data_IF_784574639381
#
_entry.id   IF_784574639381
#
_cell.length_a   1.000
_cell.length_b   1.000
_cell.length_c   1.000
_cell.angle_alpha   90.00
_cell.angle_beta   90.00
_cell.angle_gamma   90.00
#
_symmetry.space_group_name_H-M   'P 1'
#
loop_
_entity.id
_entity.type
_entity.pdbx_description
1 polymer ?
#
# COMPACT_ATOMS: atom_id res chain seq x y z
N UNK A 1 -29.50 -2.75 -12.49
CA UNK A 1 -29.86 -2.17 -11.32
C UNK A 1 -28.21 -0.78 -10.85
N UNK A 2 -28.96 0.35 -10.56
CA UNK A 2 -28.21 1.05 -9.97
C UNK A 2 -27.31 0.71 -8.80
N UNK A 3 -26.19 1.30 -8.47
CA UNK A 3 -25.73 0.71 -7.17
C UNK A 3 -26.09 1.51 -6.38
N UNK A 4 -26.89 1.00 -4.67
CA UNK A 4 -27.49 1.80 -3.93
C UNK A 4 -26.68 2.06 -2.91
N UNK A 5 -26.41 0.86 -2.31
CA UNK A 5 -25.14 1.51 -1.36
C UNK A 5 -23.92 0.16 -1.05
N UNK A 6 -22.94 0.36 -0.50
CA UNK A 6 -21.60 -0.63 -0.33
C UNK A 6 -21.39 -0.82 0.84
N UNK A 7 -21.34 -1.72 1.01
CA UNK A 7 -20.45 -2.77 2.21
C UNK A 7 -19.01 -3.29 2.04
N UNK A 8 -18.43 -2.21 2.68
CA UNK A 8 -16.85 -2.18 2.40
C UNK A 8 -16.52 -3.55 3.72
N UNK A 9 -15.93 -5.06 3.82
CA UNK A 9 -15.27 -5.65 4.53
C UNK A 9 -14.01 -5.35 4.19
N UNK A 10 -13.03 -4.69 5.40
CA UNK A 10 -11.30 -4.79 5.31
C UNK A 10 -11.05 -5.65 6.63
N UNK A 11 -9.72 -6.45 6.26
CA UNK A 11 -8.81 -6.77 6.97
C UNK A 11 -8.13 -6.05 7.90
N UNK A 12 -8.03 -4.75 7.54
CA UNK A 12 -6.69 -3.45 7.70
C UNK A 12 -7.97 -2.32 7.51
N UNK A 13 -7.65 -1.41 8.86
CA UNK A 13 -7.79 -0.05 9.06
C UNK A 13 -7.05 0.92 9.80
N UNK A 14 -7.39 2.13 9.31
CA UNK A 14 -6.69 3.41 10.57
C UNK A 14 -7.62 3.27 11.94
N UNK A 15 -7.11 3.50 12.69
CA UNK A 15 -5.38 4.05 12.94
C UNK A 15 -4.45 3.08 12.64
N UNK A 16 -4.87 1.56 12.40
CA UNK A 16 -3.75 1.05 12.51
C UNK A 16 -2.66 1.06 11.10
N UNK A 17 -1.57 0.99 11.15
CA UNK A 17 -0.67 1.05 10.26
C UNK A 17 -0.48 0.29 9.08
N UNK A 18 -0.58 0.24 8.02
CA UNK A 18 -0.59 -0.88 6.68
C UNK A 18 -0.91 -0.34 5.53
N UNK A 19 -0.76 -0.61 4.33
CA UNK A 19 -1.34 -0.03 2.82
C UNK A 19 -2.55 -0.69 3.06
N UNK A 20 -3.29 -1.96 2.96
CA UNK A 20 -3.92 -2.56 2.56
C UNK A 20 -5.24 -1.61 3.66
N UNK A 21 -5.02 -1.27 4.55
CA UNK A 21 -5.91 -0.12 6.10
C UNK A 21 -5.91 1.55 4.91
N UNK A 22 -5.11 1.89 4.60
CA UNK A 22 -4.88 2.99 4.30
C UNK A 22 -5.85 3.06 3.15
N UNK A 23 -5.76 1.98 1.85
CA UNK A 23 -6.19 1.89 0.21
C UNK A 23 -7.76 1.78 1.14
N UNK A 24 -8.21 1.12 1.77
CA UNK A 24 -9.50 0.54 2.03
C UNK A 24 -10.38 1.82 3.06
N UNK A 25 -9.17 2.43 3.77
CA UNK A 25 -10.14 4.10 4.19
C UNK A 25 -10.05 5.38 3.03
N UNK A 26 -9.02 5.20 2.23
CA UNK A 26 -9.38 6.67 1.08
C UNK A 26 -10.40 6.15 0.18
N UNK A 27 -10.21 4.74 -0.15
CA UNK A 27 -11.34 4.54 -0.98
C UNK A 27 -13.11 4.50 -0.33
N UNK A 28 -12.89 4.12 0.35
CA UNK A 28 -14.31 4.45 1.66
C UNK A 28 -14.70 5.58 1.68
N UNK A 29 -14.00 6.39 1.90
CA UNK A 29 -14.07 8.06 1.70
C UNK A 29 -14.73 8.58 0.90
N UNK A 30 -13.75 8.32 -0.37
CA UNK A 30 -14.12 8.73 -1.58
C UNK A 30 -15.68 8.31 -2.50
N UNK A 31 -15.37 6.71 -2.37
CA UNK A 31 -16.58 6.54 -2.93
C UNK A 31 -17.97 6.87 -1.63
N UNK A 32 -17.91 7.04 -0.64
CA UNK A 32 -19.30 7.98 0.24
C UNK A 32 -19.32 9.12 -0.17
N UNK A 33 -18.42 9.98 -0.85
CA UNK A 33 -18.90 10.92 -1.63
C UNK A 33 -19.57 10.62 -2.60
N UNK A 34 -20.12 9.27 -3.19
CA UNK A 34 -20.72 9.10 -4.41
C UNK A 34 -22.36 8.24 -4.00
N UNK A 35 -21.97 7.51 -3.70
CA UNK A 35 -22.51 6.62 -2.77
C UNK A 35 -22.64 6.11 -1.16
N UNK A 36 -23.48 5.65 -0.64
CA UNK A 36 -23.59 5.27 0.90
C UNK A 36 -22.74 3.78 1.09
N UNK A 37 -21.61 4.15 2.04
CA UNK A 37 -20.69 3.00 2.43
C UNK A 37 -20.63 2.82 3.52
N UNK A 38 -20.67 1.31 4.42
CA UNK A 38 -20.49 0.98 5.61
C UNK A 38 -19.40 -0.10 5.46
N UNK A 39 -18.53 0.30 6.03
CA UNK A 39 -17.35 0.03 6.56
C UNK A 39 -17.49 -1.35 7.83
N UNK A 40 -17.34 -2.84 7.47
CA UNK A 40 -16.94 -3.80 8.80
C UNK A 40 -14.94 -3.63 8.86
N UNK A 41 -14.58 -3.47 9.90
CA UNK A 41 -13.57 -3.82 9.52
C UNK A 41 -12.97 -4.30 11.47
N UNK A 42 -11.27 -4.16 11.50
CA UNK A 42 -10.77 -4.79 12.83
C UNK A 42 -10.61 -3.58 13.90
N UNK A 43 -9.91 -3.91 15.48
CA UNK A 43 -9.14 -2.89 15.80
C UNK A 43 -7.75 -3.83 16.19
N UNK A 44 -7.40 -4.32 15.37
CA UNK A 44 -6.41 -4.77 16.29
C UNK A 44 -5.15 -4.59 16.17
N UNK A 45 -4.79 -3.16 15.88
CA UNK A 45 -3.65 -2.73 15.53
C UNK A 45 -3.33 -1.02 16.60
N UNK A 46 -4.45 -0.79 17.08
CA UNK A 46 -4.91 0.55 17.81
C UNK A 46 -5.94 0.12 19.36
N UNK A 47 -5.64 1.21 20.52
CA UNK A 47 -6.28 0.93 21.56
C UNK A 47 -7.95 1.36 20.94
N UNK A 48 -8.75 0.68 21.53
CA UNK A 48 -10.34 0.97 21.14
C UNK A 48 -10.55 2.26 21.62
N UNK A 49 -10.12 3.07 22.00
CA UNK A 49 -9.83 4.75 22.27
C UNK A 49 -9.63 5.29 21.07
N UNK A 50 -8.12 5.30 20.82
CA UNK A 50 -7.82 5.48 19.21
C UNK A 50 -8.63 5.40 18.34
N UNK A 51 -9.41 4.34 18.35
CA UNK A 51 -10.02 3.67 16.59
C UNK A 51 -11.52 4.42 17.25
N UNK A 52 -12.14 4.77 18.19
CA UNK A 52 -12.85 5.44 18.19
C UNK A 52 -13.01 6.84 18.16
N UNK A 53 -11.36 7.90 18.64
CA UNK A 53 -11.66 8.89 18.00
C UNK A 53 -11.53 8.85 16.42
N UNK A 54 -10.86 8.30 16.08
CA UNK A 54 -10.62 8.17 14.31
C UNK A 54 -11.86 8.30 13.67
N UNK A 55 -12.77 7.19 14.03
CA UNK A 55 -14.59 6.92 13.68
C UNK A 55 -15.47 7.70 13.70
N UNK A 56 -15.10 8.94 14.99
CA UNK A 56 -16.21 10.21 15.24
C UNK A 56 -15.83 11.30 14.02
N UNK A 57 -14.60 10.98 13.24
CA UNK A 57 -14.22 11.91 12.27
C UNK A 57 -14.59 11.80 10.97
N UNK A 58 -15.01 10.60 10.72
CA UNK A 58 -15.18 9.59 9.47
C UNK A 58 -16.79 10.28 9.27
N UNK A 59 -16.95 10.66 7.95
CA UNK A 59 -18.31 10.72 7.19
C UNK A 59 -19.61 9.10 7.22
N UNK A 60 -18.81 8.08 7.35
CA UNK A 60 -19.68 6.72 6.77
C UNK A 60 -19.47 5.94 8.00
N UNK A 61 -20.36 5.17 8.31
CA UNK A 61 -20.02 3.90 9.22
C UNK A 61 -19.49 3.36 9.27
N UNK A 62 -18.84 3.05 10.50
CA UNK A 62 -17.85 2.14 10.94
C UNK A 62 -17.98 1.45 11.81
N UNK A 63 -18.01 0.02 11.64
CA UNK A 63 -17.97 -0.57 13.13
C UNK A 63 -17.00 -1.90 12.81
N UNK A 64 -16.37 -2.07 13.76
CA UNK A 64 -15.14 -2.49 14.50
C UNK A 64 -15.45 -3.85 15.18
N UNK A 65 -14.74 -5.33 14.69
CA UNK A 65 -14.38 -6.48 15.45
C UNK A 65 -13.55 -6.30 16.25
N UNK A 66 -14.22 -6.79 17.39
CA UNK A 66 -12.77 -6.73 18.28
C UNK A 66 -11.41 -8.54 17.92
N UNK A 67 -10.65 -8.53 18.71
CA UNK A 67 -9.41 -9.23 18.94
C UNK A 67 -9.49 -10.10 20.31
N UNK A 68 -10.19 -11.33 20.09
CA UNK A 68 -10.10 -12.56 21.19
C UNK A 68 -8.68 -12.83 21.52
N UNK A 69 -8.36 -13.50 23.03
CA UNK A 69 -7.41 -13.98 23.19
C UNK A 69 -7.13 -15.25 22.17
N UNK A 70 -8.31 -15.85 21.87
CA UNK A 70 -8.00 -16.96 20.97
C UNK A 70 -8.44 -16.94 19.35
N UNK A 71 -7.32 -17.30 18.40
CA UNK A 71 -7.79 -16.98 17.09
C UNK A 71 -9.13 -17.19 16.29
N UNK A 72 -9.22 -18.40 16.84
CA UNK A 72 -9.77 -19.55 15.95
C UNK A 72 -11.51 -18.76 16.91
N UNK A 73 -11.77 -18.42 17.80
CA UNK A 73 -12.86 -17.70 18.23
C UNK A 73 -12.95 -16.27 18.07
N UNK A 74 -11.58 -15.31 17.31
CA UNK A 74 -12.19 -14.14 16.94
C UNK A 74 -12.38 -14.06 15.59
N UNK A 75 -12.35 -15.07 14.65
CA UNK A 75 -12.90 -15.15 13.53
C UNK A 75 -14.21 -16.05 13.51
N UNK A 76 -14.64 -17.27 14.36
CA UNK A 76 -15.75 -17.06 14.46
C UNK A 76 -16.82 -16.25 14.70
N UNK A 77 -16.93 -15.43 15.88
CA UNK A 77 -17.21 -14.32 16.17
C UNK A 77 -17.48 -13.43 15.31
N UNK A 78 -16.42 -12.70 14.25
CA UNK A 78 -16.26 -11.95 13.05
C UNK A 78 -17.46 -12.26 12.24
N UNK A 79 -17.24 -13.28 12.00
CA UNK A 79 -17.93 -14.14 10.93
C UNK A 79 -19.80 -14.56 11.63
N UNK A 80 -19.79 -14.83 12.56
CA UNK A 80 -21.09 -14.20 12.85
C UNK A 80 -21.49 -12.60 12.98
N UNK A 81 -20.73 -11.51 13.25
CA UNK A 81 -21.04 -10.02 13.70
C UNK A 81 -21.33 -10.33 12.02
N UNK A 82 -20.64 -10.22 11.46
CA UNK A 82 -20.59 -10.55 9.54
C UNK A 82 -22.30 -10.34 8.61
N UNK A 83 -22.48 -11.93 9.52
CA UNK A 83 -23.97 -12.60 9.29
C UNK A 83 -25.10 -11.65 9.40
N UNK A 84 -25.24 -11.57 10.66
CA UNK A 84 -25.90 -10.61 11.31
C UNK A 84 -25.86 -9.18 10.73
N UNK A 85 -24.87 -8.35 10.45
CA UNK A 85 -24.97 -7.14 10.12
C UNK A 85 -25.81 -8.02 8.75
N UNK A 86 -25.49 -8.69 7.70
CA UNK A 86 -26.06 -8.63 6.49
C UNK A 86 -27.82 -8.92 6.84
N UNK A 87 -27.84 -9.76 7.91
CA UNK A 87 -29.24 -9.72 7.50
C UNK A 87 -30.31 -9.12 7.92
N UNK A 88 -29.40 -7.62 8.70
CA UNK A 88 -30.22 -6.52 9.54
C UNK A 88 -30.32 -5.38 8.50
N UNK A 89 -29.47 -5.54 7.06
CA UNK A 89 -29.40 -5.06 6.15
C UNK A 89 -29.27 -5.11 5.14
N UNK A 90 -29.55 -4.24 3.66
CA UNK A 90 -29.55 -4.82 2.43
C UNK A 90 -28.63 -4.03 2.00
N UNK A 91 -27.66 -4.40 1.20
CA UNK A 91 -26.84 -3.75 0.48
C UNK A 91 -26.65 -4.35 -1.58
N UNK A 92 -26.54 -3.03 -1.72
CA UNK A 92 -26.41 -4.06 -3.49
C UNK A 92 -25.02 -4.80 -3.73
N UNK A 93 -24.22 -4.01 -2.99
CA UNK A 93 -22.21 -4.49 -3.33
C UNK A 93 -21.85 -4.52 -2.32
N UNK A 94 -20.91 -5.74 -1.91
CA UNK A 94 -20.01 -5.63 -0.96
C UNK A 94 -18.58 -6.06 -1.32
N UNK A 95 -17.84 -5.33 -1.34
CA UNK A 95 -16.10 -4.96 -1.20
C UNK A 95 -15.25 -5.49 -0.25
N UNK A 96 -14.86 -6.69 -0.55
CA UNK A 96 -13.96 -7.27 0.42
C UNK A 96 -12.57 -7.41 0.26
N UNK A 97 -11.47 -6.70 0.60
CA UNK A 97 -10.48 -6.81 0.93
C UNK A 97 -9.61 -6.87 1.91
N UNK A 98 -8.31 -7.67 2.04
CA UNK A 98 -7.40 -8.43 2.92
C UNK A 98 -7.78 -9.74 2.79
N UNK A 99 -6.92 -10.61 3.15
CA UNK A 99 -7.19 -11.91 3.65
C UNK A 99 -8.21 -12.64 4.38
N UNK A 100 -8.75 -12.05 5.58
CA UNK A 100 -9.83 -12.49 6.13
C UNK A 100 -11.33 -12.53 5.35
N UNK A 101 -11.00 -11.20 4.78
CA UNK A 101 -12.55 -10.51 4.28
C UNK A 101 -12.78 -11.29 2.90
N UNK A 102 -11.69 -11.77 2.27
CA UNK A 102 -11.59 -12.50 1.08
C UNK A 102 -12.41 -14.06 1.40
N UNK A 103 -12.14 -14.41 2.13
CA UNK A 103 -12.75 -15.69 3.17
C UNK A 103 -13.82 -15.73 3.31
N UNK A 104 -14.59 -14.45 3.57
CA UNK A 104 -16.09 -14.09 3.74
C UNK A 104 -16.96 -14.39 2.78
N UNK A 105 -16.15 -14.16 1.06
CA UNK A 105 -16.75 -14.18 0.30
C UNK A 105 -18.08 -15.59 -0.41
N UNK A 106 -17.49 -16.66 0.45
CA UNK A 106 -18.57 -18.26 0.26
C UNK A 106 -19.54 -17.71 1.57
N UNK A 107 -19.10 -17.02 2.84
CA UNK A 107 -20.45 -17.09 3.49
C UNK A 107 -21.17 -15.42 3.05
N UNK A 108 -21.10 -15.07 2.58
CA UNK A 108 -21.25 -13.78 2.19
C UNK A 108 -22.70 -14.09 0.92
N UNK A 109 -22.38 -14.77 -0.18
CA UNK A 109 -22.87 -15.09 -1.15
C UNK A 109 -23.28 -16.11 -0.62
N UNK A 110 -23.72 -16.72 0.04
CA UNK A 110 -24.41 -17.99 0.59
C UNK A 110 -25.62 -17.60 1.82
N UNK A 111 -25.43 -16.27 2.06
CA UNK A 111 -26.55 -15.66 2.95
C UNK A 111 -27.42 -14.85 1.62
N UNK A 112 -27.05 -13.60 0.98
CA UNK A 112 -26.98 -12.78 0.33
C UNK A 112 -27.01 -13.11 -1.04
N UNK A 113 -27.58 -14.08 -2.04
CA UNK A 113 -27.33 -14.68 -3.10
C UNK A 113 -27.39 -13.29 -4.34
N UNK A 114 -28.22 -12.41 -4.19
CA UNK A 114 -27.96 -11.07 -5.22
C UNK A 114 -27.18 -10.38 -4.95
N UNK A 115 -26.28 -10.59 -3.81
CA UNK A 115 -25.07 -9.35 -3.33
C UNK A 115 -23.98 -9.37 -4.89
N UNK A 116 -23.71 -8.32 -4.88
CA UNK A 116 -22.67 -8.15 -5.77
C UNK A 116 -21.40 -8.17 -5.56
N UNK A 117 -20.04 -8.99 -5.31
CA UNK A 117 -19.28 -9.59 -5.12
C UNK A 117 -17.78 -8.86 -5.64
N UNK A 118 -17.12 -7.54 -5.04
CA UNK A 118 -16.24 -7.14 -5.40
C UNK A 118 -14.94 -7.41 -4.53
N UNK A 119 -13.85 -8.53 -5.16
CA UNK A 119 -12.85 -8.69 -4.54
C UNK A 119 -11.53 -7.81 -4.84
N UNK A 120 -10.77 -7.15 -3.94
CA UNK A 120 -9.62 -6.00 -4.15
C UNK A 120 -8.60 -7.18 -3.37
N UNK A 121 -7.42 -6.71 -4.24
CA UNK A 121 -5.70 -7.93 -4.27
C UNK A 121 -5.17 -6.87 -4.53
N UNK A 122 -4.27 -7.08 -2.94
CA UNK A 122 -3.01 -5.96 -2.86
C UNK A 122 -1.62 -7.33 -2.70
N UNK A 123 -1.31 -8.37 -2.79
CA UNK A 123 -0.49 -9.64 -3.40
C UNK A 123 -0.46 -10.86 -2.07
N UNK A 124 -0.16 -10.23 -1.11
CA UNK A 124 -0.09 -11.31 -0.40
C UNK A 124 -0.79 -12.24 0.40
N UNK A 125 -2.01 -11.81 0.44
CA UNK A 125 -3.68 -12.63 0.17
C UNK A 125 -3.49 -14.07 -0.45
N UNK A 126 -3.21 -13.62 -1.50
CA UNK A 126 -2.97 -14.58 -2.82
C UNK A 126 -1.68 -15.91 -2.62
N UNK A 127 -0.61 -15.59 -2.01
CA UNK A 127 0.46 -16.04 -2.02
C UNK A 127 0.49 -16.97 -0.86
N UNK A 128 -0.79 -18.11 -0.76
CA UNK A 128 -0.64 -18.78 0.28
C UNK A 128 0.06 -20.06 0.60
N UNK A 129 0.51 -20.52 1.57
CA UNK A 129 1.15 -21.74 1.07
C UNK A 129 0.64 -23.00 2.09
N UNK A 130 -0.35 -22.94 2.79
CA UNK A 130 -1.15 -24.16 3.32
C UNK A 130 -2.38 -24.30 2.77
N UNK A 131 -2.15 -25.60 2.26
CA UNK A 131 -3.15 -26.16 1.28
C UNK A 131 -4.40 -26.03 1.44
N UNK A 132 -5.02 -26.35 3.04
CA UNK A 132 -6.44 -26.16 3.08
C UNK A 132 -6.84 -24.23 2.71
N UNK A 133 -6.21 -23.73 2.97
CA UNK A 133 -6.47 -21.83 3.05
C UNK A 133 -6.36 -21.90 1.25
N UNK A 134 -5.29 -22.69 0.25
CA UNK A 134 -5.00 -22.56 -1.34
C UNK A 134 -6.85 -22.77 -1.39
N UNK A 135 -7.56 -23.92 -0.82
CA UNK A 135 -9.05 -24.44 -1.43
C UNK A 135 -9.80 -23.31 -0.72
N UNK A 136 -9.82 -22.94 0.40
CA UNK A 136 -11.24 -22.30 0.63
C UNK A 136 -10.89 -20.54 0.17
N UNK A 137 -9.28 -20.38 -0.16
CA UNK A 137 -9.41 -19.02 -0.95
C UNK A 137 -9.93 -19.33 -2.73
N UNK A 138 -9.63 -20.06 -3.10
CA UNK A 138 -10.34 -20.98 -4.40
C UNK A 138 -11.40 -20.97 -4.77
N UNK A 139 -12.31 -21.40 -3.66
CA UNK A 139 -13.99 -21.40 -3.20
C UNK A 139 -14.11 -19.85 -2.98
N UNK A 140 -13.71 -18.79 -2.67
CA UNK A 140 -13.83 -17.50 -2.19
C UNK A 140 -13.54 -16.53 -3.66
N UNK A 141 -12.31 -17.00 -4.22
CA UNK A 141 -12.27 -16.23 -5.85
C UNK A 141 -13.85 -16.63 -6.86
N UNK A 142 -14.12 -17.99 -6.88
CA UNK A 142 -15.69 -18.34 -7.23
C UNK A 142 -16.66 -17.58 -7.35
N UNK A 143 -16.70 -17.12 -6.00
CA UNK A 143 -18.21 -16.24 -5.66
C UNK A 143 -17.93 -14.76 -6.37
N UNK A 144 -16.40 -14.21 -6.55
CA UNK A 144 -16.16 -12.85 -6.50
C UNK A 144 -17.23 -12.45 -8.13
N UNK A 145 -18.04 -11.47 -8.27
CA UNK A 145 -18.56 -11.11 -9.71
C UNK A 145 -17.52 -10.05 -9.91
N UNK A 146 -16.88 -9.32 -9.42
CA UNK A 146 -15.47 -8.30 -9.95
C UNK A 146 -13.86 -8.44 -9.28
N UNK A 147 -13.58 -8.26 -10.49
CA UNK A 147 -11.98 -9.05 -9.47
C UNK A 147 -10.97 -7.73 -9.49
N UNK A 148 -10.08 -6.82 -8.63
CA UNK A 148 -9.30 -5.36 -8.72
C UNK A 148 -8.40 -5.72 -8.11
N UNK A 149 -7.57 -6.49 -9.00
CA UNK A 149 -5.57 -6.25 -8.13
C UNK A 149 -5.31 -4.62 -8.19
N UNK A 150 -4.06 -4.47 -7.64
CA UNK A 150 -3.69 -3.09 -7.03
C UNK A 150 -3.02 -3.28 -8.42
N UNK A 151 -2.10 -4.00 -8.98
CA UNK A 151 -1.20 -3.78 -10.23
C UNK A 151 -1.07 -4.80 -10.89
N UNK A 152 -0.40 -4.64 -11.85
CA UNK A 152 -0.11 -6.28 -13.03
C UNK A 152 0.80 -7.12 -12.63
N UNK A 153 1.48 -7.11 -11.59
CA UNK A 153 2.09 -7.85 -10.48
C UNK A 153 1.18 -8.78 -9.40
N UNK A 154 0.32 -7.52 -9.03
CA UNK A 154 -0.14 -8.61 -7.82
C UNK A 154 -1.58 -9.41 -8.58
N UNK A 155 -2.00 -8.93 -10.28
CA UNK A 155 -2.47 -9.44 -11.04
C UNK A 155 -2.28 -10.78 -11.30
N UNK A 156 -0.83 -11.17 -11.69
CA UNK A 156 0.04 -12.54 -11.71
C UNK A 156 -0.01 -13.73 -10.60
N UNK A 157 -0.74 -12.75 -9.72
CA UNK A 157 -0.51 -14.02 -8.08
C UNK A 157 -2.12 -14.19 -8.52
N UNK A 158 -2.78 -14.00 -9.37
CA UNK A 158 -4.24 -14.70 -9.53
C UNK A 158 -4.04 -16.31 -10.29
N UNK A 159 -4.84 -17.39 -9.53
CA UNK A 159 -4.64 -18.75 -10.25
C UNK A 159 -4.82 -18.65 -12.01
N UNK A 160 -4.76 -19.23 -13.01
CA UNK A 160 -4.09 -19.25 -14.36
C UNK A 160 -5.84 -19.00 -14.74
N UNK A 161 -6.68 -19.70 -14.16
CA UNK A 161 -7.97 -19.91 -14.83
C UNK A 161 -9.05 -18.65 -14.16
N UNK A 162 -8.36 -17.91 -13.66
CA UNK A 162 -8.86 -16.30 -13.30
C UNK A 162 -7.97 -15.04 -14.44
N UNK A 163 -7.05 -16.01 -14.92
CA UNK A 163 -6.14 -14.40 -16.14
C UNK A 163 -7.55 -14.00 -16.98
N UNK A 164 -7.83 -14.90 -17.56
CA UNK A 164 -9.34 -13.93 -18.46
C UNK A 164 -10.17 -14.27 -17.80
N UNK A 165 -10.79 -13.43 -16.48
CA UNK A 165 -11.82 -13.31 -16.34
C UNK A 165 -12.59 -12.49 -16.50
N UNK A 166 -13.80 -12.14 -17.30
CA UNK A 166 -14.38 -11.39 -17.91
C UNK A 166 -14.38 -9.52 -17.43
N UNK A 167 -14.92 -10.01 -15.74
CA UNK A 167 -15.33 -8.60 -14.94
C UNK A 167 -13.58 -8.29 -13.93
N UNK A 168 -12.88 -8.58 -14.87
CA UNK A 168 -11.10 -8.50 -13.70
C UNK A 168 -10.45 -6.59 -14.65
N UNK A 169 -10.19 -5.68 -13.14
CA UNK A 169 -9.91 -4.38 -13.55
C UNK A 169 -8.61 -4.09 -13.05
N UNK A 170 -7.82 -3.86 -13.66
CA UNK A 170 -6.49 -3.61 -12.66
C UNK A 170 -6.48 -2.17 -12.69
N UNK A 171 -6.96 -2.23 -11.15
CA UNK A 171 -6.88 -0.33 -11.07
C UNK A 171 -6.11 0.27 -9.69
N UNK A 172 -4.99 0.95 -10.28
CA UNK A 172 -3.72 0.81 -9.42
C UNK A 172 -4.43 2.12 -7.70
N UNK A 173 -3.54 2.11 -6.60
CA UNK A 173 -3.38 2.82 -5.79
C UNK A 173 -3.78 4.43 -6.09
N UNK A 174 -4.52 5.09 -5.20
CA UNK A 174 -4.29 6.02 -4.79
C UNK A 174 -3.65 6.77 -3.73
N UNK A 175 -3.29 8.46 -4.34
CA UNK A 175 -2.88 9.49 -3.43
C UNK A 175 -3.65 10.24 -2.87
N UNK A 176 -3.79 10.83 -1.25
CA UNK A 176 -4.40 11.70 -1.03
C UNK A 176 -3.47 13.11 -1.29
N UNK A 177 -3.56 14.32 -1.55
CA UNK A 177 -3.01 15.15 -1.62
C UNK A 177 -3.63 16.40 -0.90
N UNK A 178 -4.50 16.37 0.02
CA UNK A 178 -4.92 17.00 0.95
C UNK A 178 -4.61 16.57 2.23
N UNK A 179 -3.90 15.45 2.33
CA UNK A 179 -3.46 14.94 3.50
C UNK A 179 -1.93 15.64 3.41
N UNK A 180 -1.45 15.55 2.53
CA UNK A 180 0.00 16.49 2.83
C UNK A 180 -0.66 17.93 2.75
N UNK A 181 -1.32 18.96 1.96
CA UNK A 181 -1.55 19.82 2.35
C UNK A 181 -1.79 20.67 3.59
N UNK A 182 -2.48 19.67 4.65
CA UNK A 182 -2.67 21.04 5.63
C UNK A 182 -1.79 20.41 6.90
N UNK A 183 -0.69 20.07 6.40
CA UNK A 183 1.49 19.71 7.39
C UNK A 183 1.63 21.02 7.07
N UNK A 184 1.39 21.58 6.45
CA UNK A 184 2.06 22.88 5.92
C UNK A 184 2.21 24.24 7.55
N UNK A 185 1.74 23.34 8.45
CA UNK A 185 1.33 24.85 9.32
C UNK A 185 2.56 23.91 10.70
N UNK A 186 3.13 22.64 10.33
CA UNK A 186 3.73 22.02 11.55
C UNK A 186 5.72 22.24 11.00
N UNK A 187 5.92 22.99 11.54
CA UNK A 187 7.46 23.24 11.98
C UNK A 187 8.35 22.00 12.76
N UNK A 188 8.00 21.21 11.83
CA UNK A 188 9.11 19.67 11.81
C UNK A 188 10.35 20.43 11.89
N UNK A 189 11.19 20.19 13.49
CA UNK A 189 12.30 20.26 14.03
C UNK A 189 13.48 19.27 12.75
N UNK A 190 12.84 18.37 12.15
CA UNK A 190 13.87 17.08 11.57
C UNK A 190 14.27 17.76 10.29
N UNK A 191 15.66 17.77 10.17
CA UNK A 191 16.23 18.27 8.43
C UNK A 191 17.13 16.97 8.68
N UNK A 192 17.31 16.75 7.19
CA UNK A 192 17.71 15.14 6.82
C UNK A 192 18.90 16.25 6.24
N UNK A 193 19.95 15.18 6.11
CA UNK A 193 21.12 15.07 6.02
C UNK A 193 21.38 14.67 4.27
N UNK A 194 22.72 15.55 4.02
CA UNK A 194 23.36 14.99 2.84
C UNK A 194 22.59 15.93 1.49
N UNK A 195 23.62 15.73 0.26
CA UNK A 195 23.07 16.01 -0.93
C UNK A 195 24.41 15.22 -2.02
N UNK A 196 22.89 14.15 -2.73
CA UNK A 196 21.75 13.73 -2.30
C UNK A 196 21.28 13.32 -1.45
N UNK A 197 20.30 13.65 -0.88
CA UNK A 197 19.80 12.84 -0.16
C UNK A 197 18.65 11.86 -0.50
N UNK A 198 18.68 10.56 -0.09
CA UNK A 198 17.91 9.84 -0.67
C UNK A 198 17.05 9.02 0.71
N UNK A 199 16.01 8.77 0.59
CA UNK A 199 14.80 8.58 1.17
C UNK A 199 14.25 6.93 1.13
N UNK A 200 13.95 6.37 1.91
CA UNK A 200 13.00 5.47 2.06
C UNK A 200 11.87 5.28 3.07
N UNK A 201 11.09 5.34 2.65
CA UNK A 201 9.17 5.53 3.42
C UNK A 201 8.91 3.78 3.37
N UNK A 202 8.98 3.18 4.73
CA UNK A 202 8.41 1.90 4.85
C UNK A 202 8.90 1.26 5.93
N UNK A 203 8.43 0.04 6.28
CA UNK A 203 9.10 -0.73 7.78
C UNK A 203 10.54 -1.27 7.25
N UNK A 204 11.66 -1.04 7.95
CA UNK A 204 12.74 -1.67 7.80
C UNK A 204 13.00 -3.20 7.69
N UNK A 205 12.89 -4.10 6.40
CA UNK A 205 13.04 -5.68 6.68
C UNK A 205 13.92 -5.51 5.34
N UNK A 206 14.45 -7.09 5.59
CA UNK A 206 15.35 -7.53 4.37
C UNK A 206 14.01 -7.56 2.80
N UNK A 207 12.87 -7.99 2.98
CA UNK A 207 11.88 -7.46 1.80
C UNK A 207 11.78 -6.04 1.40
N UNK A 208 11.80 -5.36 2.06
CA UNK A 208 11.64 -3.86 1.64
C UNK A 208 13.42 -3.16 0.63
N UNK A 209 14.33 -4.20 0.91
CA UNK A 209 15.58 -3.89 0.16
C UNK A 209 16.37 -3.08 0.30
N UNK A 210 16.27 -2.15 1.79
CA UNK A 210 16.64 -1.21 1.78
C UNK A 210 18.33 -1.39 2.16
N UNK A 211 19.07 -3.01 2.03
CA UNK A 211 20.40 -3.45 2.57
C UNK A 211 20.93 -2.98 0.80
N UNK A 212 19.93 -3.07 -0.15
CA UNK A 212 20.89 -3.25 -1.30
C UNK A 212 21.55 -1.72 -1.76
N UNK A 213 20.45 -0.95 -1.33
CA UNK A 213 21.17 0.88 -1.42
C UNK A 213 22.17 1.14 -0.24
N UNK A 214 22.41 -0.12 0.79
CA UNK A 214 23.80 0.17 1.89
C UNK A 214 24.78 -0.64 0.92
N UNK A 215 25.05 -1.53 -0.05
CA UNK A 215 25.32 -2.05 -0.77
C UNK A 215 26.27 -1.39 -1.79
N UNK A 216 25.42 -0.52 -2.39
CA UNK A 216 25.97 0.56 -3.54
C UNK A 216 26.38 1.48 -3.11
N UNK A 217 25.86 1.96 -1.20
CA UNK A 217 27.07 3.43 -1.12
C UNK A 217 28.44 3.20 -0.93
N UNK A 218 29.65 2.67 -0.70
CA UNK A 218 30.67 2.53 -1.49
C UNK A 218 30.62 3.45 -2.79
N UNK A 219 30.38 2.73 -3.41
CA UNK A 219 30.54 3.47 -4.93
C UNK A 219 30.01 4.59 -5.10
N UNK A 220 28.79 4.96 -4.69
CA UNK A 220 27.76 6.34 -4.62
C UNK A 220 28.90 7.49 -4.27
N UNK A 221 29.45 7.00 -2.08
CA UNK A 221 30.19 8.31 -1.94
C UNK A 221 31.51 8.41 -2.70
N UNK A 222 31.91 7.61 -4.06
CA UNK A 222 33.01 8.52 -4.75
C UNK A 222 32.39 9.63 -5.40
N UNK A 223 31.59 9.80 -5.74
CA UNK A 223 30.86 10.47 -6.69
C UNK A 223 30.13 11.93 -5.85
N UNK A 224 29.91 10.87 -4.78
CA UNK A 224 28.86 11.80 -4.22
C UNK A 224 29.05 12.26 -2.73
N UNK A 225 30.33 12.52 -2.18
CA UNK A 225 30.94 12.52 -1.08
C UNK A 225 29.96 13.02 0.32
N UNK A 226 28.60 13.88 0.05
CA UNK A 226 28.33 13.95 0.87
C UNK A 226 26.90 13.74 0.95
N UNK A 227 26.48 12.71 -0.11
CA UNK A 227 24.98 11.64 -0.01
C UNK A 227 24.68 11.09 1.39
N UNK A 228 23.27 10.92 1.50
CA UNK A 228 23.03 10.27 2.80
C UNK A 228 21.86 9.93 2.51
N UNK A 229 21.64 8.06 2.83
CA UNK A 229 20.59 7.63 2.95
C UNK A 229 19.50 7.68 4.01
N UNK A 230 18.08 8.19 4.13
CA UNK A 230 17.57 8.30 5.25
C UNK A 230 16.21 7.05 5.25
N UNK A 231 16.34 6.14 6.08
CA UNK A 231 15.08 5.04 6.35
C UNK A 231 14.46 5.39 7.38
N UNK A 232 12.97 6.04 7.19
CA UNK A 232 11.46 5.89 7.77
C UNK A 232 10.77 5.20 8.05
N UNK A 233 10.03 4.22 8.86
CA UNK A 233 9.18 3.41 9.22
C UNK A 233 10.08 2.30 10.44
N UNK A 234 8.72 1.46 10.64
CA UNK A 234 9.17 0.98 11.69
C UNK A 234 10.25 -0.29 12.21
N UNK A 235 11.89 -0.02 12.56
CA UNK A 235 12.49 -0.81 12.25
C UNK A 235 12.74 -2.03 13.06
N UNK A 236 12.30 -2.99 12.45
CA UNK A 236 11.86 -4.49 12.48
C UNK A 236 12.98 -5.13 12.44
N UNK A 237 14.13 -4.62 11.30
CA UNK A 237 15.50 -5.27 11.14
C UNK A 237 16.53 -4.19 11.68
N UNK A 238 15.95 -3.11 12.05
CA UNK A 238 17.35 -2.02 11.69
C UNK A 238 18.73 -2.83 12.11
N UNK A 239 18.37 -3.34 13.40
CA UNK A 239 20.44 -3.49 13.76
C UNK A 239 20.92 -4.71 12.96
N UNK A 240 20.43 -5.01 12.24
CA UNK A 240 20.90 -6.07 10.75
C UNK A 240 21.38 -4.76 9.96
N UNK A 241 20.64 -3.87 9.00
CA UNK A 241 20.83 -3.12 8.54
C UNK A 241 22.01 -1.68 9.15
N UNK A 242 22.05 -2.24 10.25
CA UNK A 242 23.37 -0.91 10.92
C UNK A 242 24.64 -1.32 10.65
N UNK A 243 24.66 -2.97 11.44
CA UNK A 243 25.92 -4.08 11.14
C UNK A 243 25.85 -4.14 10.13
N UNK A 244 25.39 -4.03 8.93
CA UNK A 244 25.71 -3.74 7.50
C UNK A 244 26.40 -2.93 6.98
N UNK A 245 26.03 -1.35 7.47
CA UNK A 245 26.67 -0.37 7.01
C UNK A 245 28.07 0.21 8.03
N UNK A 246 28.42 -0.80 9.08
CA UNK A 246 29.62 -0.57 9.96
C UNK A 246 30.20 -1.29 9.07
N UNK A 247 30.22 -2.66 8.87
CA UNK A 247 30.69 -3.75 7.52
C UNK A 247 31.62 -2.97 6.37
N UNK A 248 30.35 -2.07 6.18
CA UNK A 248 30.90 -1.64 4.09
C UNK A 248 31.54 -0.49 5.20
N UNK A 249 31.58 0.13 6.48
CA UNK A 249 32.25 1.48 6.61
C UNK A 249 31.69 2.46 5.89
N UNK A 250 30.04 2.31 5.32
CA UNK A 250 29.04 3.64 5.44
C UNK A 250 28.11 3.85 6.57
N UNK A 251 28.40 3.73 7.83
CA UNK A 251 27.52 4.12 8.64
C UNK A 251 27.38 5.66 9.69
N UNK A 252 28.08 6.07 8.79
CA UNK A 252 28.05 7.61 8.35
C UNK A 252 27.24 8.22 7.45
N UNK A 253 26.64 7.48 7.04
CA UNK A 253 25.96 7.65 5.71
C UNK A 253 24.34 7.54 5.84
N UNK A 254 24.24 6.89 6.71
CA UNK A 254 22.91 5.95 6.84
C UNK A 254 22.13 6.47 8.24
N UNK A 255 21.15 6.95 8.19
CA UNK A 255 20.59 7.34 9.35
C UNK A 255 18.75 6.32 9.89
N UNK A 256 18.45 5.92 10.07
CA UNK A 256 17.42 4.88 10.51
C UNK A 256 16.81 5.53 11.45
N UNK A 257 15.14 6.34 11.09
CA UNK A 257 14.47 7.32 11.95
C UNK A 257 13.95 6.39 12.71
N UNK A 258 13.43 5.30 12.54
CA UNK A 258 12.29 4.95 12.71
C UNK A 258 10.92 5.33 12.54
N UNK A 259 9.25 5.12 13.46
CA UNK A 259 8.32 5.19 13.32
C UNK A 259 8.24 6.88 12.64
N UNK A 260 7.52 7.44 12.26
CA UNK A 260 7.63 8.93 12.03
C UNK A 260 5.74 8.95 11.44
N UNK A 261 5.08 9.85 12.80
CA UNK A 261 3.64 10.07 11.84
C UNK A 261 3.49 11.33 10.53
N UNK A 262 2.73 10.61 10.11
CA UNK A 262 1.83 10.20 8.67
C UNK A 262 2.16 12.28 8.88
N UNK A 263 1.46 13.33 9.56
CA UNK A 263 1.59 14.71 9.52
C UNK A 263 2.80 14.94 9.60
N UNK A 264 3.87 14.40 10.15
CA UNK A 264 5.46 14.72 9.73
C UNK A 264 5.86 14.47 8.10
N UNK A 265 5.71 13.23 7.66
CA UNK A 265 6.04 12.96 6.32
C UNK A 265 6.01 13.81 5.46
N UNK A 266 5.13 14.82 5.20
CA UNK A 266 5.51 15.85 4.15
C UNK A 266 6.79 16.52 3.83
N UNK A 267 7.26 17.03 5.43
CA UNK A 267 8.13 17.28 5.41
C UNK A 267 9.77 16.61 5.31
N UNK A 268 9.56 15.52 5.28
CA UNK A 268 10.66 14.45 4.89
C UNK A 268 10.65 14.34 3.27
N UNK A 269 9.17 14.49 2.79
CA UNK A 269 9.27 13.87 1.36
C UNK A 269 9.95 15.26 0.81
N UNK A 270 9.69 16.96 1.47
CA UNK A 270 10.15 17.58 0.71
C UNK A 270 11.63 17.96 0.95
N UNK A 271 12.42 17.26 1.19
CA UNK A 271 14.09 17.45 1.42
C UNK A 271 14.31 16.37 0.81
N UNK A 272 13.91 14.91 0.52
CA UNK A 272 14.57 14.02 -0.37
C UNK A 272 14.23 14.79 -2.07
N UNK A 273 15.58 13.73 -2.45
CA UNK A 273 16.12 14.09 -3.83
C UNK A 273 15.48 12.81 -4.47
N UNK A 274 15.50 11.99 -4.05
CA UNK A 274 15.34 10.71 -4.57
C UNK A 274 14.57 9.98 -3.31
N UNK A 275 13.47 9.30 -3.98
CA UNK A 275 12.80 7.88 -2.99
C UNK A 275 13.33 6.92 -3.31
N UNK A 276 13.90 5.61 -2.79
CA UNK A 276 14.29 4.49 -3.29
C UNK A 276 13.35 3.77 -2.37
N UNK A 277 12.90 2.36 -3.36
CA UNK A 277 12.31 1.47 -3.13
C UNK A 277 12.37 0.38 -4.36
N UNK A 278 13.62 -0.72 -3.34
CA UNK A 278 14.56 -1.97 -3.67
C UNK A 278 13.76 -2.85 -3.38
N UNK A 279 12.42 -3.16 -2.97
CA UNK A 279 11.85 -4.08 -2.58
C UNK A 279 12.00 -5.32 -3.23
N UNK A 280 12.67 -6.35 -2.55
CA UNK A 280 12.40 -7.98 -3.16
C UNK A 280 11.71 -9.12 -3.21
N UNK A 281 11.44 -9.76 -4.35
CA UNK A 281 10.58 -10.72 -3.99
C UNK A 281 11.24 -12.30 -3.31
N UNK A 282 10.70 -12.72 -2.98
CA UNK A 282 11.17 -14.23 -2.78
C UNK A 282 9.87 -15.25 -3.00
N UNK A 283 9.77 -16.67 -2.82
CA UNK A 283 8.92 -17.35 -3.28
C UNK A 283 7.68 -17.68 -2.31
N UNK A 284 7.51 -16.47 -0.80
CA UNK A 284 6.82 -16.98 0.09
C UNK A 284 6.15 -15.74 0.25
N UNK A 285 6.64 -14.27 0.43
CA UNK A 285 6.20 -13.01 0.02
C UNK A 285 5.72 -12.00 -1.09
N UNK A 286 4.87 -11.60 -1.20
CA UNK A 286 4.78 -10.28 -2.24
C UNK A 286 5.74 -9.08 -2.38
N UNK A 287 7.25 -8.58 -2.87
CA UNK A 287 7.82 -7.59 -2.62
C UNK A 287 7.25 -6.58 -2.44
N UNK A 288 6.58 -6.13 -3.28
CA UNK A 288 5.41 -4.47 -3.23
C UNK A 288 4.61 -5.30 -4.11
N UNK A 289 3.36 -5.02 -3.35
CA UNK A 289 1.82 -5.06 -4.23
C UNK A 289 1.49 -3.96 -5.09
N UNK A 290 2.21 -2.39 -4.86
CA UNK A 290 2.35 -1.62 -5.63
C UNK A 290 3.24 -0.16 -5.26
N UNK A 291 3.47 0.27 -3.75
CA UNK A 291 4.15 1.25 -3.77
C UNK A 291 3.79 2.71 -3.42
N UNK A 292 2.86 2.82 -2.25
CA UNK A 292 2.46 3.77 -2.46
C UNK A 292 2.76 4.81 -1.74
N UNK A 293 4.37 4.30 -1.03
CA UNK A 293 5.41 5.72 -0.50
C UNK A 293 5.60 6.54 -2.26
N UNK A 294 5.58 5.66 -3.22
CA UNK A 294 6.31 6.23 -4.55
C UNK A 294 4.86 7.59 -4.74
N UNK A 295 4.11 7.20 -5.25
CA UNK A 295 3.08 8.38 -4.93
C UNK A 295 3.09 9.45 -4.22
N UNK A 296 3.34 9.27 -2.68
CA UNK A 296 3.24 9.87 -1.21
C UNK A 296 4.20 10.69 -2.14
N UNK A 297 5.87 10.32 -2.39
CA UNK A 297 6.75 11.03 -2.81
C UNK A 297 6.84 12.28 -4.18
N UNK A 298 6.14 11.16 -5.07
CA UNK A 298 5.31 12.39 -5.85
C UNK A 298 4.78 13.25 -5.86
N UNK A 299 3.61 13.32 -5.37
CA UNK A 299 3.22 14.47 -4.32
C UNK A 299 3.88 15.82 -4.13
N UNK A 300 5.33 15.52 -4.04
CA UNK A 300 6.47 16.40 -3.78
C UNK A 300 7.76 16.75 -4.56
N UNK A 301 7.54 15.89 -5.57
CA UNK A 301 8.17 16.01 -6.91
C UNK A 301 9.42 15.41 -6.94
N UNK A 302 9.01 14.48 -5.69
CA UNK A 302 10.46 13.84 -5.45
C UNK A 302 10.10 12.23 -6.02
N UNK A 303 11.63 12.12 -7.23
CA UNK A 303 11.28 11.00 -8.01
C UNK A 303 11.76 9.82 -7.45
N UNK A 304 11.36 8.55 -8.20
CA UNK A 304 11.51 7.16 -7.77
C UNK A 304 12.46 6.38 -8.15
N UNK A 305 13.66 5.57 -7.32
CA UNK A 305 14.73 4.47 -8.17
C UNK A 305 13.49 2.95 -7.59
N UNK A 306 13.21 2.23 -8.30
CA UNK A 306 12.55 1.01 -8.05
C UNK A 306 12.67 0.21 -8.57
N UNK A 307 12.21 -1.32 -8.06
CA UNK A 307 12.56 -2.48 -8.41
C UNK A 307 11.93 -3.08 -9.82
N UNK A 308 12.38 -3.29 -10.79
CA UNK A 308 11.73 -4.28 -11.49
C UNK A 308 11.14 -5.20 -11.09
N UNK A 309 10.10 -5.89 -11.85
CA UNK A 309 9.84 -7.61 -10.98
C UNK A 309 9.25 -7.27 -9.89
N UNK A 310 7.78 -6.56 -9.75
CA UNK A 310 6.85 -5.87 -8.64
C UNK A 310 6.54 -5.12 -8.74
N UNK A 311 5.09 -5.12 -7.79
CA UNK A 311 4.07 -4.09 -8.38
C UNK A 311 4.66 -2.42 -8.53
N UNK A 312 5.63 -2.08 -7.88
CA UNK A 312 6.49 -0.96 -8.41
C UNK A 312 6.28 -0.23 -9.62
N UNK A 313 6.51 -1.38 -10.45
CA UNK A 313 6.22 -1.23 -12.13
C UNK A 313 5.22 -0.65 -12.34
N UNK A 314 4.00 -0.57 -11.68
CA UNK A 314 2.64 0.16 -11.88
C UNK A 314 2.85 1.74 -10.68
N UNK A 315 3.85 1.70 -10.25
CA UNK A 315 3.65 3.08 -9.74
C UNK A 315 4.51 3.89 -10.15
N UNK A 316 5.45 3.48 -11.25
CA UNK A 316 7.17 4.22 -11.74
C UNK A 316 6.52 4.00 -13.38
N UNK A 317 6.30 5.60 -14.02
CA UNK A 317 6.82 5.13 -15.27
C UNK A 317 7.87 5.45 -15.73
N UNK A 318 9.17 4.44 -16.14
CA UNK A 318 9.71 4.12 -16.54
C UNK A 318 10.37 5.45 -17.64
N UNK A 319 11.59 5.80 -16.78
CA UNK A 319 12.11 7.51 -17.42
C UNK A 319 11.72 8.49 -17.72
N UNK A 320 10.58 8.35 -16.66
CA UNK A 320 9.74 9.92 -16.75
C UNK A 320 9.44 10.30 -15.20
N UNK A 321 8.49 9.27 -14.53
CA UNK A 321 8.44 9.83 -12.95
C UNK A 321 9.81 9.03 -12.36
N UNK A 322 10.96 8.19 -12.60
CA UNK A 322 11.61 7.86 -11.80
C UNK A 322 12.56 6.67 -12.68
N UNK A 323 13.02 5.76 -12.22
CA UNK A 323 13.81 4.55 -13.33
C UNK A 323 14.10 3.48 -12.18
N UNK A 324 13.35 2.38 -13.60
CA UNK A 324 13.39 1.03 -12.69
C UNK A 324 14.93 0.01 -12.80
N UNK A 325 14.73 -0.75 -11.92
CA UNK A 325 16.52 -1.50 -12.05
C UNK A 325 16.13 -2.99 -11.47
N UNK A 326 17.55 -3.41 -11.93
CA UNK A 326 17.66 -4.51 -10.86
C UNK A 326 17.89 -4.05 -9.71
N UNK A 327 16.83 -4.80 -8.51
CA UNK A 327 17.41 -4.01 -7.02
C UNK A 327 18.65 -4.93 -6.65
N UNK A 328 19.35 -6.34 -7.04
CA UNK A 328 20.86 -6.90 -7.06
C UNK A 328 22.07 -6.28 -7.34
N UNK A 329 21.67 -5.50 -8.76
CA UNK A 329 22.76 -4.96 -9.35
C UNK A 329 22.91 -3.98 -8.68
N UNK A 330 23.74 -3.23 -8.58
CA UNK A 330 25.30 -2.15 -7.67
C UNK A 330 24.97 -1.49 -8.89
N UNK A 331 25.85 -1.68 -9.78
CA UNK A 331 26.08 -0.97 -11.17
C UNK A 331 24.36 0.06 -11.55
N UNK A 332 23.55 -1.00 -11.65
CA UNK A 332 22.28 -0.27 -12.18
C UNK A 332 21.90 0.42 -10.85
N UNK A 333 21.63 0.65 -9.46
CA UNK A 333 21.35 1.03 -8.40
C UNK A 333 22.42 2.64 -8.36
N UNK A 334 23.31 2.30 -8.86
CA UNK A 334 24.71 3.56 -8.67
C UNK A 334 23.96 5.08 -10.25
N UNK A 335 24.04 3.79 -11.31
CA UNK A 335 23.54 4.93 -12.63
C UNK A 335 22.32 5.44 -12.85
N UNK A 336 21.48 4.42 -11.88
CA UNK A 336 19.77 5.08 -11.65
C UNK A 336 19.66 6.17 -11.08
N UNK A 337 20.34 6.10 -10.10
CA UNK A 337 20.31 7.31 -8.87
C UNK A 337 21.13 9.00 -9.84
N UNK A 338 21.93 8.36 -10.26
CA UNK A 338 23.19 9.55 -11.00
C UNK A 338 21.87 10.23 -12.41
N UNK A 339 21.73 8.96 -12.98
CA UNK A 339 20.24 9.42 -14.19
C UNK A 339 18.77 10.53 -13.54
N UNK A 340 18.91 9.99 -12.36
CA UNK A 340 17.59 10.96 -11.40
C UNK A 340 18.25 12.54 -10.88
N UNK A 341 19.06 12.61 -9.93
CA UNK A 341 19.85 13.72 -10.05
C UNK A 341 20.13 14.59 -11.61
N UNK A 342 20.50 13.99 -12.47
CA UNK A 342 21.17 14.35 -13.85
C UNK A 342 19.39 14.97 -14.52
N UNK A 343 18.49 14.48 -14.51
CA UNK A 343 17.28 14.97 -14.93
C UNK A 343 16.03 15.04 -14.10
N UNK A 344 16.77 15.98 -12.85
CA UNK A 344 15.92 15.19 -11.25
C UNK A 344 14.50 16.53 -12.13
N UNK A 345 14.91 17.64 -12.92
CA UNK A 345 13.64 18.51 -13.12
C UNK A 345 12.37 18.41 -13.78
N UNK A 346 13.13 17.87 -14.70
CA UNK A 346 11.80 16.84 -15.39
C UNK A 346 11.44 16.10 -14.90
N UNK A 347 12.07 15.33 -14.31
CA UNK A 347 11.39 14.18 -13.42
C UNK A 347 10.38 14.36 -12.38
N UNK A 348 10.99 15.11 -11.79
CA UNK A 348 9.94 16.03 -10.75
C UNK A 348 8.70 16.71 -10.70
N UNK A 349 8.57 17.18 -12.15
CA UNK A 349 7.46 18.08 -12.86
C UNK A 349 6.48 16.96 -13.76
N UNK A 350 7.03 15.65 -13.70
CA UNK A 350 6.53 14.40 -14.24
C UNK A 350 5.89 13.64 -13.30
N UNK A 351 6.86 14.00 -12.24
CA UNK A 351 6.44 12.70 -10.74
C UNK A 351 5.03 13.56 -10.28
N UNK A 352 5.13 14.87 -10.09
CA UNK A 352 3.55 15.38 -9.66
C UNK A 352 2.48 15.75 -10.25
N UNK A 353 2.66 15.52 -11.79
CA UNK A 353 1.84 15.09 -12.31
C UNK A 353 0.91 13.83 -12.48
N UNK A 354 1.52 12.64 -12.20
CA UNK A 354 1.91 11.39 -12.21
C UNK A 354 0.88 11.40 -10.99
N UNK A 355 1.52 11.25 -9.73
CA UNK A 355 0.44 11.61 -8.39
C UNK A 355 -0.65 11.99 -8.81
N UNK A 356 -0.78 13.54 -9.63
CA UNK A 356 -2.19 13.84 -9.73
C UNK A 356 -3.22 13.03 -10.52
N UNK A 357 -2.59 12.59 -11.39
CA UNK A 357 -3.40 11.06 -12.24
C UNK A 357 -3.70 10.03 -11.27
N UNK A 358 -3.27 10.37 -10.28
CA UNK A 358 -3.56 9.15 -9.06
C UNK A 358 -4.14 9.68 -8.16
N UNK A 359 -4.59 10.73 -7.92
CA UNK A 359 -5.98 11.57 -6.65
C UNK A 359 -6.49 10.13 -6.37
N UNK A 360 -7.05 10.05 -5.35
CA UNK A 360 -8.13 9.21 -4.94
C UNK A 360 -9.29 9.46 -5.42
N UNK A 361 -9.74 11.20 -5.97
CA UNK A 361 -11.41 11.78 -6.19
C UNK A 361 -11.03 10.32 -7.43
N UNK A 362 -10.06 11.05 -8.26
CA UNK A 362 -9.80 9.44 -9.70
C UNK A 362 -9.84 8.20 -9.77
N UNK A 363 -8.98 7.86 -8.80
CA UNK A 363 -8.81 6.64 -8.68
C UNK A 363 -10.93 6.04 -8.23
N UNK A 364 -10.98 6.76 -7.78
CA UNK A 364 -12.63 6.13 -7.17
C UNK A 364 -13.71 5.98 -7.85
N UNK A 365 -13.34 7.05 -9.45
CA UNK A 365 -14.43 7.27 -10.05
C UNK A 365 -14.25 5.90 -11.06
N UNK A 366 -12.89 5.04 -11.33
CA UNK A 366 -12.44 3.93 -12.02
C UNK A 366 -12.70 2.95 -10.99
N UNK A 367 -13.11 2.77 -10.08
CA UNK A 367 -13.83 1.79 -8.96
C UNK A 367 -15.29 1.98 -8.99
N UNK A 368 -15.92 2.79 -9.57
CA UNK A 368 -17.36 3.08 -9.17
C UNK A 368 -17.65 2.80 -10.83
N UNK A 369 -16.92 2.80 -11.97
CA UNK A 369 -16.95 1.79 -13.50
C UNK A 369 -17.13 0.57 -13.15
N UNK A 370 -16.11 0.10 -12.81
CA UNK A 370 -15.96 -1.41 -12.50
C UNK A 370 -16.77 -1.87 -11.75
N UNK A 371 -16.93 -1.69 -10.51
CA UNK A 371 -18.36 -1.87 -9.76
C UNK A 371 -19.81 -1.92 -10.46
N UNK A 372 -20.15 -1.21 -11.27
CA UNK A 372 -21.30 -0.90 -12.10
C UNK A 372 -21.61 -1.59 -13.45
N UNK A 373 -19.84 -2.78 -13.70
CA UNK A 373 -20.46 -3.80 -14.23
C UNK A 373 -20.97 -5.06 -13.88
N UNK A 374 -21.44 -5.17 -12.46
CA UNK A 374 -21.77 -6.14 -11.84
C UNK A 374 -22.80 -6.61 -12.27
#
# INVERSE_FOLDING_TARGET
MGIKNILFISSEFPPGPGGIGNHAWNLSKELNNHIPVHVLTVSDYATSEKCLEFDKKERFYIHRFERYRLPTLTYLIRTFQIIKHLTRQEYSHCIVSGHFSLLMSTVIKSIKKNIKLVGIFHGDELLQTNFIMKILLHYSLKKLDIMIPVSRYTDSFLPEKFANYRKKFIIPNGVNHEQFNNSNKINSAMKLKGRPCLLTVGSVTNRKGQINLINALPELIKEYPLIHYHCVGLSLEGDWLKAKAVELNVINYVTIHGFIPNHELSNIFKQADVLIMLSQSNMKLCAEGFGIAILEANVFGVPALGSKNTGIEDAIVHNNTGIMIDPYSIDEIVEGIKDIIANRAILSNNAIDWAHEHNWDKISLKYIEAISCA
#
